data_IF_696107850928
#
_entry.id   IF_696107850928
#
_cell.length_a   1.000
_cell.length_b   1.000
_cell.length_c   1.000
_cell.angle_alpha   90.00
_cell.angle_beta   90.00
_cell.angle_gamma   90.00
#
_symmetry.space_group_name_H-M   'P 1'
#
loop_
_entity.id
_entity.type
_entity.pdbx_description
1 polymer ?
#
# COMPACT_ATOMS: atom_id res chain seq x y z
N UNK A 1 7.87 -8.76 18.46
CA UNK A 1 7.85 -9.53 19.61
C UNK A 1 6.49 -9.27 19.46
N UNK A 2 5.90 -8.62 20.36
CA UNK A 2 4.00 -8.75 20.88
C UNK A 2 3.33 -8.54 19.11
N UNK A 3 3.91 -7.96 17.93
CA UNK A 3 2.97 -8.03 16.78
C UNK A 3 2.86 -9.65 16.29
N UNK A 4 4.31 -10.06 16.29
CA UNK A 4 4.18 -11.60 15.89
C UNK A 4 3.63 -12.68 16.41
N UNK A 5 3.69 -12.51 17.77
CA UNK A 5 3.00 -12.95 18.98
C UNK A 5 1.39 -13.06 18.95
N UNK A 6 0.69 -12.03 18.65
CA UNK A 6 -0.81 -11.61 18.15
C UNK A 6 -0.71 -12.32 16.71
N UNK A 7 -0.19 -12.20 15.82
CA UNK A 7 -0.42 -12.74 14.94
C UNK A 7 -0.22 -14.68 14.44
N UNK A 8 0.25 -14.85 15.43
CA UNK A 8 0.77 -16.00 15.48
C UNK A 8 -0.61 -16.86 16.52
N UNK A 9 -1.01 -15.77 17.63
CA UNK A 9 -2.53 -16.13 18.76
C UNK A 9 -3.27 -15.87 17.39
N UNK A 10 -3.56 -15.41 16.92
CA UNK A 10 -5.01 -15.21 15.75
C UNK A 10 -4.80 -16.09 14.64
N UNK A 11 -3.41 -16.59 14.32
CA UNK A 11 -3.50 -17.89 13.34
C UNK A 11 -3.91 -19.29 14.15
N UNK A 12 -3.88 -19.22 14.94
CA UNK A 12 -4.19 -20.24 15.99
C UNK A 12 -5.91 -20.49 16.08
N UNK A 13 -6.02 -19.58 16.75
CA UNK A 13 -7.55 -19.02 16.31
C UNK A 13 -8.37 -19.40 15.61
N UNK A 14 -8.03 -18.83 14.25
CA UNK A 14 -8.28 -19.18 12.86
C UNK A 14 -8.55 -20.60 12.68
N UNK A 15 -7.00 -21.41 12.72
CA UNK A 15 -7.04 -22.86 12.41
C UNK A 15 -8.15 -23.73 13.85
N UNK A 16 -8.17 -23.05 15.21
CA UNK A 16 -9.47 -23.82 16.12
C UNK A 16 -10.75 -23.66 15.03
N UNK A 17 -11.24 -22.31 15.10
CA UNK A 17 -12.18 -21.99 14.11
C UNK A 17 -12.95 -23.25 13.14
N UNK A 18 -11.74 -22.99 12.25
CA UNK A 18 -11.41 -24.08 10.78
C UNK A 18 -12.04 -25.55 11.29
N UNK A 19 -11.67 -26.07 12.60
CA UNK A 19 -12.00 -27.25 13.05
C UNK A 19 -13.10 -27.80 13.67
N UNK A 20 -14.09 -26.52 14.08
CA UNK A 20 -15.03 -26.68 15.02
C UNK A 20 -16.29 -26.19 14.38
N UNK A 21 -16.62 -25.28 13.37
CA UNK A 21 -17.95 -25.04 12.46
C UNK A 21 -17.59 -25.22 11.06
N UNK A 22 -17.84 -26.30 10.50
CA UNK A 22 -17.78 -26.60 8.68
C UNK A 22 -18.69 -25.38 7.79
N UNK A 23 -19.89 -25.12 8.56
CA UNK A 23 -20.86 -24.30 7.62
C UNK A 23 -21.06 -22.41 7.96
N UNK A 24 -20.08 -22.15 8.62
CA UNK A 24 -19.73 -21.17 9.29
C UNK A 24 -18.34 -20.30 8.88
N UNK A 25 -17.66 -21.25 8.39
CA UNK A 25 -15.90 -21.31 7.78
C UNK A 25 -15.59 -20.15 7.31
N UNK A 26 -16.92 -20.09 5.91
CA UNK A 26 -16.17 -18.88 4.97
C UNK A 26 -16.11 -17.39 4.98
N UNK A 27 -17.81 -17.47 5.92
CA UNK A 27 -17.60 -15.74 6.21
C UNK A 27 -17.07 -15.57 7.76
N UNK A 28 -17.01 -16.37 8.60
CA UNK A 28 -15.93 -16.33 9.87
C UNK A 28 -14.64 -16.22 9.44
N UNK A 29 -13.94 -16.71 8.64
CA UNK A 29 -12.58 -16.66 8.27
C UNK A 29 -12.51 -15.48 7.36
N UNK A 30 -13.37 -15.34 6.25
CA UNK A 30 -13.16 -14.09 5.61
C UNK A 30 -13.18 -12.51 6.17
N UNK A 31 -14.40 -12.72 7.40
CA UNK A 31 -14.56 -11.50 8.60
C UNK A 31 -12.99 -11.34 9.01
N UNK A 32 -12.44 -12.30 9.85
CA UNK A 32 -11.62 -12.30 10.91
C UNK A 32 -9.97 -12.29 10.00
N UNK A 33 -10.20 -12.97 8.36
CA UNK A 33 -9.06 -12.66 7.58
C UNK A 33 -9.13 -10.91 7.25
N UNK A 34 -10.00 -10.56 7.13
CA UNK A 34 -9.92 -8.88 6.88
C UNK A 34 -9.70 -8.16 7.92
N UNK A 35 -10.35 -8.47 9.55
CA UNK A 35 -10.18 -7.53 11.29
C UNK A 35 -8.57 -7.79 10.87
N UNK A 36 -7.73 -8.71 10.41
CA UNK A 36 -6.29 -9.37 11.06
C UNK A 36 -5.46 -7.89 10.02
N UNK A 37 -6.16 -8.57 8.41
CA UNK A 37 -5.26 -7.33 7.41
C UNK A 37 -5.30 -5.88 8.01
N UNK A 38 -6.99 -5.71 8.29
CA UNK A 38 -6.83 -4.13 8.57
C UNK A 38 -6.09 -4.13 10.07
N UNK A 39 -5.69 -4.92 10.76
CA UNK A 39 -4.95 -4.58 12.39
C UNK A 39 -3.92 -4.56 11.88
N UNK A 40 -3.37 -5.30 10.67
CA UNK A 40 -1.85 -5.37 10.24
C UNK A 40 -1.42 -4.41 9.56
N UNK A 41 -2.51 -4.03 8.70
CA UNK A 41 -2.01 -2.65 7.87
C UNK A 41 -1.94 -1.32 8.87
N UNK A 42 -3.03 -1.08 9.77
CA UNK A 42 -2.55 0.04 10.48
C UNK A 42 -1.58 0.30 11.81
N UNK A 43 -1.07 -0.92 12.22
CA UNK A 43 -0.22 -0.74 13.17
C UNK A 43 1.04 -1.68 12.35
N UNK A 44 1.29 -2.14 10.96
CA UNK A 44 2.68 -2.13 10.79
C UNK A 44 2.92 -1.35 9.51
N UNK A 45 2.05 -1.61 8.46
CA UNK A 45 2.18 -1.14 7.49
C UNK A 45 2.19 0.78 7.14
N UNK A 46 1.05 1.12 8.12
CA UNK A 46 1.43 2.38 8.11
C UNK A 46 2.34 2.97 9.01
N UNK A 47 2.63 2.42 9.60
CA UNK A 47 4.12 3.45 10.63
C UNK A 47 5.15 3.24 9.77
N UNK A 48 5.23 1.96 9.12
CA UNK A 48 6.23 1.41 8.43
C UNK A 48 6.64 2.76 7.10
N UNK A 49 4.95 2.92 6.09
CA UNK A 49 4.73 3.81 5.47
C UNK A 49 5.42 5.29 5.81
N UNK A 50 4.94 5.33 7.01
CA UNK A 50 5.44 7.34 7.55
C UNK A 50 6.73 7.06 7.97
N UNK A 51 7.97 5.86 8.55
CA UNK A 51 9.09 6.29 8.84
C UNK A 51 9.86 6.28 7.11
N UNK A 52 9.46 5.57 6.45
CA UNK A 52 9.77 5.43 5.05
C UNK A 52 9.84 6.80 4.21
N UNK A 53 8.18 7.36 4.74
CA UNK A 53 7.97 8.46 3.83
C UNK A 53 9.26 9.93 5.29
N UNK A 54 9.45 9.81 6.37
CA UNK A 54 10.12 10.64 7.16
C UNK A 54 11.33 10.64 6.39
N UNK A 55 12.22 9.15 6.06
CA UNK A 55 13.46 8.82 5.69
C UNK A 55 13.52 9.56 4.17
N UNK A 56 12.32 9.28 3.74
CA UNK A 56 12.85 9.85 1.92
C UNK A 56 12.76 11.77 2.23
N UNK A 57 11.85 11.94 3.45
CA UNK A 57 11.97 13.88 3.13
C UNK A 57 13.23 14.45 3.24
N UNK A 58 14.24 13.60 4.28
CA UNK A 58 15.35 14.18 4.69
C UNK A 58 16.01 14.42 3.18
N UNK A 59 15.83 13.77 1.89
CA UNK A 59 16.40 13.41 1.30
C UNK A 59 15.77 15.19 0.24
N UNK A 60 17.26 16.12 -0.80
CA UNK A 60 16.65 17.20 -1.61
C UNK A 60 16.30 16.60 -2.85
N UNK A 61 14.62 17.30 -2.71
CA UNK A 61 13.57 17.54 -3.88
C UNK A 61 14.97 17.45 -5.31
N UNK A 62 14.50 16.96 -6.36
CA UNK A 62 13.45 16.16 -6.44
C UNK A 62 13.60 15.19 -6.20
N UNK A 63 14.69 14.25 -5.82
CA UNK A 63 15.22 12.94 -5.89
C UNK A 63 14.34 12.08 -5.05
N UNK A 64 13.80 12.46 -3.96
CA UNK A 64 12.92 12.36 -2.87
C UNK A 64 11.70 12.21 -3.53
N UNK A 65 10.98 12.46 -4.93
CA UNK A 65 9.50 12.61 -5.77
C UNK A 65 9.76 11.43 -6.47
N UNK A 66 11.27 11.02 -6.88
CA UNK A 66 11.29 10.38 -8.54
C UNK A 66 11.79 8.79 -7.14
N UNK A 67 12.07 8.50 -6.10
CA UNK A 67 12.67 7.80 -5.54
C UNK A 67 10.61 7.17 -4.66
N UNK A 68 9.54 7.72 -4.69
CA UNK A 68 8.85 7.51 -3.65
C UNK A 68 8.19 7.04 -4.75
N UNK A 69 7.87 7.55 -6.16
CA UNK A 69 7.41 7.23 -7.74
C UNK A 69 8.09 6.10 -7.80
N UNK A 70 9.21 5.54 -7.76
CA UNK A 70 9.13 4.17 -8.19
C UNK A 70 9.16 2.93 -7.17
N UNK A 71 9.15 3.75 -5.99
CA UNK A 71 8.79 2.56 -5.05
C UNK A 71 7.58 2.22 -5.18
N UNK A 72 6.96 2.81 -5.30
CA UNK A 72 5.12 2.86 -5.24
C UNK A 72 4.94 2.47 -6.73
N UNK A 73 5.15 2.14 -7.92
CA UNK A 73 5.19 1.98 -9.34
C UNK A 73 5.79 0.08 -9.00
N UNK A 74 6.54 -0.14 -8.57
CA UNK A 74 7.60 -1.41 -7.80
C UNK A 74 6.49 -2.46 -6.99
N UNK A 75 5.91 -1.62 -6.20
CA UNK A 75 4.89 -2.32 -4.99
C UNK A 75 3.78 -2.66 -5.83
N UNK A 76 3.26 -1.22 -6.70
CA UNK A 76 1.79 -2.11 -7.84
C UNK A 76 2.17 -2.79 -8.61
N UNK A 77 3.35 -3.38 -9.31
CA UNK A 77 3.77 -4.44 -10.23
C UNK A 77 3.83 -5.74 -9.35
N UNK A 78 4.68 -5.72 -8.34
CA UNK A 78 5.05 -7.23 -7.16
C UNK A 78 3.19 -7.51 -6.78
N UNK A 79 2.61 -6.37 -6.35
CA UNK A 79 1.13 -7.10 -5.67
C UNK A 79 0.38 -7.05 -7.13
N UNK A 80 0.56 -6.82 -7.77
CA UNK A 80 -0.38 -6.70 -8.98
C UNK A 80 0.11 -8.40 -9.93
N UNK A 81 1.33 -8.57 -10.15
CA UNK A 81 1.99 -9.74 -10.27
C UNK A 81 1.02 -10.82 -9.28
N UNK A 82 1.24 -11.04 -7.71
CA UNK A 82 0.87 -11.99 -7.22
C UNK A 82 -0.61 -11.97 -7.04
N UNK A 83 -1.24 -11.03 -7.41
CA UNK A 83 -3.09 -11.26 -7.52
C UNK A 83 -3.21 -11.74 -8.73
N UNK A 84 -1.99 -11.90 -10.04
CA UNK A 84 -2.08 -12.20 -11.41
C UNK A 84 -2.45 -13.57 -11.27
N UNK A 85 -1.13 -14.53 -10.56
CA UNK A 85 -0.94 -15.85 -10.09
C UNK A 85 -2.02 -16.48 -9.35
N UNK A 86 -3.00 -15.64 -7.70
CA UNK A 86 -3.86 -15.94 -7.53
C UNK A 86 -5.27 -15.83 -8.56
N UNK A 87 -5.07 -15.64 -9.55
CA UNK A 87 -6.65 -15.67 -10.34
C UNK A 87 -7.49 -14.50 -10.36
N UNK A 88 -7.07 -13.47 -9.76
CA UNK A 88 -7.34 -11.91 -9.43
C UNK A 88 -7.43 -10.86 -10.28
N UNK A 89 -7.00 -11.33 -11.35
CA UNK A 89 -5.59 -10.12 -12.70
C UNK A 89 -6.79 -9.17 -12.60
N UNK A 90 -8.42 -9.33 -12.47
CA UNK A 90 -8.77 -7.83 -12.60
C UNK A 90 -8.73 -7.08 -11.64
N UNK A 91 -8.66 -7.20 -9.81
CA UNK A 91 -8.10 -6.71 -8.80
C UNK A 91 -6.52 -6.07 -8.96
N UNK A 92 -5.78 -6.91 -9.81
CA UNK A 92 -4.43 -6.82 -9.83
C UNK A 92 -4.10 -5.19 -10.83
N UNK A 93 -5.16 -4.91 -11.57
CA UNK A 93 -5.16 -4.18 -13.04
C UNK A 93 -5.99 -2.37 -12.27
N UNK A 94 -6.98 -3.21 -11.56
CA UNK A 94 -7.68 -1.97 -10.56
C UNK A 94 -6.52 -1.19 -9.63
N UNK A 95 -5.54 -2.01 -8.68
CA UNK A 95 -4.59 -1.82 -8.10
C UNK A 95 -3.43 -1.34 -8.44
N UNK A 96 -2.85 -1.57 -9.47
CA UNK A 96 -1.81 -0.62 -10.51
C UNK A 96 -2.59 0.57 -11.15
N UNK A 97 -3.76 0.47 -11.30
CA UNK A 97 -4.46 2.02 -12.21
C UNK A 97 -4.77 3.14 -10.82
N UNK A 98 -5.09 2.62 -9.71
CA UNK A 98 -5.11 3.68 -8.41
C UNK A 98 -3.77 3.91 -8.06
N UNK A 99 -3.08 3.38 -7.98
CA UNK A 99 -1.41 3.23 -7.86
C UNK A 99 -0.78 4.47 -8.19
N UNK A 100 -0.46 4.36 -10.07
CA UNK A 100 -0.51 5.16 -11.06
C UNK A 100 -1.12 6.72 -10.84
N UNK A 101 -2.98 6.91 -10.37
CA UNK A 101 -3.39 8.18 -10.35
C UNK A 101 -2.43 8.76 -9.39
N UNK A 102 -2.04 8.02 -7.91
CA UNK A 102 -1.93 8.36 -6.56
C UNK A 102 -0.56 8.88 -7.06
N UNK A 103 0.77 8.31 -7.88
CA UNK A 103 1.66 8.33 -8.04
C UNK A 103 1.67 9.88 -9.13
N UNK A 104 0.35 9.96 -10.07
CA UNK A 104 0.62 11.38 -10.99
C UNK A 104 -0.09 12.44 -9.82
N UNK A 105 -1.17 12.06 -8.98
CA UNK A 105 -1.61 13.16 -7.86
C UNK A 105 0.12 13.85 -7.13
N UNK A 106 0.88 13.18 -6.63
CA UNK A 106 1.99 13.41 -5.71
C UNK A 106 2.74 14.59 -6.59
N UNK A 107 2.75 14.43 -8.01
CA UNK A 107 3.39 15.23 -8.87
C UNK A 107 2.50 16.57 -9.08
N UNK A 108 1.54 16.80 -8.74
CA UNK A 108 1.32 17.58 -9.22
C UNK A 108 0.90 19.09 -8.91
N UNK A 109 1.72 19.28 -7.31
CA UNK A 109 2.02 20.15 -7.03
C UNK A 109 3.58 21.01 -7.54
N UNK A 110 4.62 19.87 -7.91
CA UNK A 110 5.75 20.57 -8.25
C UNK A 110 5.48 20.57 -9.88
N UNK A 111 4.24 20.13 -10.62
CA UNK A 111 3.76 20.60 -11.76
C UNK A 111 3.68 22.04 -11.99
N UNK A 112 2.91 22.21 -11.16
CA UNK A 112 2.42 24.06 -10.66
C UNK A 112 3.74 24.91 -10.42
N UNK A 113 4.61 24.48 -9.54
CA UNK A 113 5.64 25.41 -9.45
C UNK A 113 6.57 25.51 -10.31
N UNK A 114 6.39 24.43 -11.35
CA UNK A 114 7.33 24.55 -12.60
C UNK A 114 6.74 25.23 -13.80
N UNK A 115 5.27 25.40 -14.22
CA UNK A 115 4.63 26.14 -14.29
C UNK A 115 4.74 27.69 -14.08
N UNK A 116 4.43 28.04 -13.12
CA UNK A 116 4.41 29.51 -12.24
C UNK A 116 6.41 29.70 -12.56
N UNK A 117 7.72 29.17 -12.26
CA UNK A 117 8.50 29.36 -12.68
C UNK A 117 9.00 29.57 -13.91
N UNK A 118 8.26 28.53 -15.22
CA UNK A 118 7.95 29.43 -16.57
C UNK A 118 7.51 30.73 -16.43
N UNK A 119 6.22 30.96 -16.14
CA UNK A 119 5.47 31.97 -16.16
C UNK A 119 6.27 33.14 -15.74
N UNK A 120 6.76 33.18 -14.59
CA UNK A 120 7.65 34.20 -14.23
C UNK A 120 9.16 34.62 -14.88
N UNK A 121 9.44 33.25 -15.51
CA UNK A 121 10.92 33.65 -16.08
C UNK A 121 10.25 33.86 -17.85
N UNK A 122 9.17 34.33 -18.26
CA UNK A 122 8.29 34.53 -19.91
C UNK A 122 8.56 35.91 -19.33
N UNK A 123 8.81 36.94 -19.88
CA UNK A 123 8.66 38.33 -19.71
C UNK A 123 7.93 38.72 -21.09
N UNK A 124 6.40 38.70 -20.16
CA UNK A 124 5.33 39.83 -21.21
C UNK A 124 5.93 40.91 -21.10
#
# INVERSE_FOLDING_TARGET
>A
MVVLFQLFVMYVVLLLLAFAVPALHPILYTTLFFLLAVYVLFTILVPFARTLLAMVEKMPAPTTLLIVSAGLFYMAEVLAGQMKDEGYEAVGQLFQTVMKIVIVTLWLPSVSQLIETIHALIPW
#
